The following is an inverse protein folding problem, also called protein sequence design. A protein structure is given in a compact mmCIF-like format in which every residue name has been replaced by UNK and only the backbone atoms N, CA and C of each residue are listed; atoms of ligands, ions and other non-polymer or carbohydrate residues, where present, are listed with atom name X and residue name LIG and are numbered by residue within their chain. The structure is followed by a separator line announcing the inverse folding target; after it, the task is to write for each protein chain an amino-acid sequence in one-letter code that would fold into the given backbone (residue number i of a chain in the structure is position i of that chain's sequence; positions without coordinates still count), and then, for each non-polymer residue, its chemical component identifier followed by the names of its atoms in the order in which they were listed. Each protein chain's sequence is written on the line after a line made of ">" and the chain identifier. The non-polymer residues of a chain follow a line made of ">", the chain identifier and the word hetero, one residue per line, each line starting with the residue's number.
data_IF_739486630774
#
_entry.id   IF_739486630774
#
_cell.length_a   1.000
_cell.length_b   1.000
_cell.length_c   1.000
_cell.angle_alpha   90.00
_cell.angle_beta   90.00
_cell.angle_gamma   90.00
#
_symmetry.space_group_name_H-M   'P 1'
#
loop_
_entity.id
_entity.type
_entity.pdbx_description
1 polymer ?
#
# COMPACT_ATOMS: atom_id res chain seq x y z
N UNK A 1 4.29 27.35 6.83
CA UNK A 1 3.86 26.70 5.53
C UNK A 1 4.65 25.85 4.89
N UNK A 2 3.84 24.28 4.80
CA UNK A 2 4.26 23.34 4.56
C UNK A 2 5.41 23.11 3.09
N UNK A 3 6.29 22.89 3.18
CA UNK A 3 7.46 22.87 1.48
C UNK A 3 6.97 21.41 0.72
N UNK A 4 6.19 20.27 1.47
CA UNK A 4 5.92 19.44 0.40
C UNK A 4 4.43 19.32 0.52
N UNK A 5 3.80 18.87 -0.32
CA UNK A 5 1.97 18.80 -0.62
C UNK A 5 1.51 17.23 -0.68
N UNK A 6 0.92 17.11 -2.26
CA UNK A 6 0.96 15.90 -2.05
C UNK A 6 1.62 15.11 -3.74
N UNK A 7 2.41 14.87 -3.74
CA UNK A 7 3.72 14.59 -4.45
C UNK A 7 3.36 12.89 -5.17
N UNK A 8 3.41 12.59 -6.01
CA UNK A 8 4.03 11.60 -7.07
C UNK A 8 5.66 10.96 -7.47
N UNK A 9 5.52 9.74 -6.37
CA UNK A 9 7.10 9.29 -6.27
C UNK A 9 7.05 8.68 -7.03
N UNK A 10 8.74 8.03 -8.04
CA UNK A 10 9.02 7.46 -8.67
C UNK A 10 9.52 6.21 -8.29
N UNK A 11 9.44 4.93 -7.37
CA UNK A 11 9.93 4.27 -6.37
C UNK A 11 10.23 2.75 -7.94
N UNK A 12 11.45 2.55 -7.24
CA UNK A 12 12.90 1.47 -8.37
C UNK A 12 12.22 0.21 -6.95
N UNK A 13 11.31 -1.10 -7.67
CA UNK A 13 11.20 -2.32 -6.91
C UNK A 13 12.51 -3.32 -7.52
N UNK A 14 13.15 -3.66 -7.21
CA UNK A 14 13.87 -5.22 -8.13
C UNK A 14 12.51 -6.41 -8.01
N UNK A 15 12.91 -6.74 -9.00
CA UNK A 15 12.12 -8.40 -9.26
C UNK A 15 12.05 -9.10 -7.89
N UNK A 16 10.89 -9.21 -7.50
CA UNK A 16 10.47 -9.58 -6.11
C UNK A 16 10.05 -12.06 -6.22
N UNK A 17 10.96 -12.12 -5.48
CA UNK A 17 10.56 -13.50 -5.48
C UNK A 17 9.75 -13.88 -4.20
N UNK A 18 8.98 -14.65 -4.47
CA UNK A 18 7.26 -15.14 -4.41
C UNK A 18 6.57 -14.57 -5.65
N UNK A 19 7.16 -13.82 -6.56
CA UNK A 19 5.88 -13.07 -7.01
C UNK A 19 6.16 -13.58 -8.45
N UNK A 20 4.65 -13.66 -9.57
CA UNK A 20 5.25 -13.98 -10.55
C UNK A 20 6.35 -13.49 -11.61
N UNK A 21 6.44 -12.43 -11.27
CA UNK A 21 7.70 -12.22 -11.69
C UNK A 21 9.07 -12.28 -11.50
N UNK A 22 9.72 -13.31 -10.50
CA UNK A 22 10.48 -14.02 -10.36
C UNK A 22 11.28 -14.89 -11.53
N UNK A 23 10.09 -15.04 -12.36
CA UNK A 23 10.80 -15.92 -13.35
C UNK A 23 11.10 -14.69 -14.57
N UNK A 24 12.11 -14.35 -14.19
CA UNK A 24 12.60 -12.94 -15.16
C UNK A 24 13.56 -13.59 -16.35
N UNK A 25 14.80 -13.93 -15.82
CA UNK A 25 15.45 -14.44 -16.89
C UNK A 25 16.00 -15.80 -17.13
N UNK A 26 15.34 -16.83 -17.80
CA UNK A 26 15.15 -18.31 -16.99
C UNK A 26 16.77 -19.04 -17.50
N UNK A 27 17.40 -18.43 -18.67
CA UNK A 27 18.63 -19.31 -19.46
C UNK A 27 20.21 -18.76 -18.75
N UNK A 28 20.17 -17.79 -19.21
CA UNK A 28 21.23 -16.67 -19.27
C UNK A 28 21.27 -15.13 -18.48
N UNK A 29 21.68 -14.40 -18.16
CA UNK A 29 21.97 -12.71 -17.85
C UNK A 29 21.86 -11.71 -19.23
N UNK A 30 21.48 -11.09 -19.31
CA UNK A 30 21.61 -9.95 -20.46
C UNK A 30 21.20 -8.64 -19.63
N UNK A 31 22.48 -8.01 -19.93
CA UNK A 31 22.42 -6.46 -19.55
C UNK A 31 22.07 -5.72 -20.48
N UNK A 32 20.58 -5.40 -20.62
CA UNK A 32 20.61 -3.94 -20.96
C UNK A 32 21.15 -2.48 -21.35
N UNK A 33 21.73 -2.15 -20.39
CA UNK A 33 22.75 -0.95 -20.90
C UNK A 33 23.68 -1.39 -21.87
N UNK A 34 23.93 -2.88 -22.18
CA UNK A 34 24.87 -3.17 -22.96
C UNK A 34 24.32 -3.70 -24.59
N UNK A 35 23.08 -3.40 -24.41
CA UNK A 35 22.46 -3.75 -25.92
C UNK A 35 22.00 -5.39 -25.85
N UNK A 36 22.18 -6.25 -25.08
CA UNK A 36 21.90 -7.78 -25.20
C UNK A 36 20.40 -7.55 -24.62
N UNK A 37 19.73 -6.83 -24.48
CA UNK A 37 18.19 -7.08 -24.23
C UNK A 37 17.53 -5.59 -24.56
N UNK A 38 15.75 -5.78 -24.22
CA UNK A 38 15.40 -4.16 -24.03
C UNK A 38 15.59 -4.11 -22.50
N UNK A 39 15.12 -2.65 -22.15
CA UNK A 39 14.72 -2.31 -20.90
C UNK A 39 13.26 -2.83 -20.49
N UNK A 40 13.33 -3.78 -19.86
CA UNK A 40 11.57 -3.74 -19.24
C UNK A 40 11.18 -4.13 -18.03
N UNK A 41 10.77 -3.44 -17.58
CA UNK A 41 10.25 -2.90 -16.00
C UNK A 41 9.89 -4.47 -15.38
N UNK A 42 10.18 -5.19 -14.25
CA UNK A 42 9.91 -6.36 -13.53
C UNK A 42 10.45 -7.68 -14.63
N UNK A 43 11.52 -7.47 -15.33
CA UNK A 43 11.78 -8.64 -16.13
C UNK A 43 13.39 -8.63 -16.29
N UNK A 44 13.87 -7.55 -17.05
CA UNK A 44 14.99 -6.93 -17.43
C UNK A 44 16.03 -5.89 -16.67
N UNK A 45 14.75 -5.17 -16.05
CA UNK A 45 15.14 -4.12 -15.09
C UNK A 45 14.29 -4.22 -13.93
N UNK A 46 14.53 -3.26 -12.84
CA UNK A 46 13.63 -3.08 -11.64
C UNK A 46 12.11 -2.53 -12.18
N UNK A 47 10.77 -2.83 -11.27
CA UNK A 47 9.46 -2.36 -11.41
C UNK A 47 10.12 -0.93 -11.42
N UNK A 48 9.31 0.07 -12.08
CA UNK A 48 9.04 1.42 -11.97
C UNK A 48 7.43 1.90 -11.87
N UNK A 49 7.40 2.26 -10.48
CA UNK A 49 6.20 2.69 -9.47
C UNK A 49 6.24 3.92 -9.02
N UNK A 50 4.96 4.41 -9.94
CA UNK A 50 4.37 5.67 -9.26
C UNK A 50 3.23 5.59 -7.79
N UNK A 51 4.32 6.23 -6.75
CA UNK A 51 3.82 6.43 -5.79
C UNK A 51 3.23 8.13 -4.92
N UNK A 52 1.82 7.93 -4.78
CA UNK A 52 1.44 8.87 -4.46
C UNK A 52 1.21 9.24 -2.67
N UNK A 53 2.10 9.99 -2.18
CA UNK A 53 2.73 10.67 -0.92
C UNK A 53 2.06 12.14 -0.50
N UNK A 54 1.14 11.72 0.54
CA UNK A 54 0.71 12.68 1.03
C UNK A 54 1.48 13.60 1.83
N UNK A 55 2.20 14.11 1.84
CA UNK A 55 3.24 14.62 3.42
C UNK A 55 2.89 15.58 4.36
N UNK A 56 1.46 16.74 3.89
CA UNK A 56 0.88 17.20 5.09
C UNK A 56 0.13 15.99 5.98
N UNK A 57 -0.85 14.75 5.37
CA UNK A 57 -1.37 13.77 5.82
C UNK A 57 -0.45 12.77 6.94
N UNK A 58 1.23 13.15 6.46
CA UNK A 58 2.29 11.81 7.22
C UNK A 58 1.67 11.09 8.57
N UNK A 59 1.71 12.19 9.86
CA UNK A 59 1.02 12.35 11.34
C UNK A 59 -0.43 11.19 11.28
N UNK A 60 -1.46 11.75 10.34
CA UNK A 60 -2.70 11.35 10.32
C UNK A 60 -2.45 9.63 10.04
N UNK A 61 -2.07 9.41 8.92
CA UNK A 61 -1.83 8.28 8.16
C UNK A 61 -0.76 7.26 9.02
N UNK A 62 -0.01 7.93 9.81
CA UNK A 62 0.83 6.68 10.62
C UNK A 62 -0.17 6.30 11.83
N UNK A 63 -0.58 7.35 12.44
CA UNK A 63 -1.29 6.92 13.25
C UNK A 63 -3.13 6.27 12.96
N UNK A 64 -2.85 5.62 12.05
CA UNK A 64 -4.01 4.97 11.67
C UNK A 64 -3.77 4.09 10.67
N UNK A 65 -4.53 2.91 10.69
CA UNK A 65 -4.11 1.75 9.82
C UNK A 65 -5.13 2.14 8.06
N UNK A 66 -4.16 2.03 7.18
CA UNK A 66 -4.67 2.30 5.76
C UNK A 66 -5.85 1.57 5.26
N UNK A 67 -6.29 2.13 3.86
CA UNK A 67 -7.33 1.46 3.07
C UNK A 67 -7.30 -0.05 2.34
N UNK A 68 -5.65 0.15 2.21
CA UNK A 68 -5.38 -0.87 1.52
C UNK A 68 -5.67 -2.49 2.00
N UNK A 69 -5.41 -3.04 3.53
CA UNK A 69 -5.92 -3.85 3.87
C UNK A 69 -7.55 -4.12 3.50
N UNK A 70 -8.45 -3.73 3.48
CA UNK A 70 -9.67 -3.48 3.15
C UNK A 70 -10.02 -3.75 1.56
N UNK A 71 -9.42 -2.61 0.90
CA UNK A 71 -9.29 -2.30 -0.34
C UNK A 71 -8.42 -3.52 -1.37
N UNK A 72 -7.41 -3.93 -1.09
CA UNK A 72 -6.21 -4.88 -1.47
C UNK A 72 -6.32 -6.07 -0.96
N UNK A 73 -6.20 -6.43 -0.04
CA UNK A 73 -6.43 -7.12 1.46
C UNK A 73 -4.67 -7.15 1.96
N UNK A 74 -4.81 -8.49 2.31
CA UNK A 74 -2.94 -9.00 2.81
C UNK A 74 -2.57 -10.14 2.26
N UNK A 75 -1.49 -10.28 2.04
CA UNK A 75 -0.69 -11.39 1.86
C UNK A 75 0.86 -11.32 2.03
N UNK A 76 1.51 -12.53 1.46
CA UNK A 76 2.81 -12.50 1.53
C UNK A 76 2.74 -13.94 0.55
N UNK A 77 4.55 -14.00 1.00
CA UNK A 77 5.02 -15.86 0.72
C UNK A 77 4.17 -16.05 -0.71
N UNK A 78 3.77 -15.58 -1.97
CA UNK A 78 3.43 -15.54 -3.00
C UNK A 78 2.05 -15.52 -2.78
N UNK A 79 1.26 -15.67 -2.00
CA UNK A 79 -0.29 -16.24 -1.51
C UNK A 79 -1.23 -14.91 -0.83
N UNK A 80 -2.52 -14.31 -1.44
CA UNK A 80 -3.18 -13.77 -1.07
C UNK A 80 -4.86 -13.59 -0.38
N UNK A 81 -5.14 -13.05 0.47
CA UNK A 81 -6.07 -12.94 1.39
C UNK A 81 -7.05 -11.86 1.43
N UNK A 82 -8.35 -12.23 1.76
CA UNK A 82 -8.98 -11.31 2.25
C UNK A 82 -9.33 -10.87 3.77
N UNK A 83 -8.62 -9.88 4.42
CA UNK A 83 -8.76 -9.40 5.62
C UNK A 83 -9.91 -8.57 6.48
N UNK A 84 -10.72 -8.21 5.66
CA UNK A 84 -11.73 -7.70 6.28
C UNK A 84 -12.85 -8.14 7.54
N UNK A 85 -12.54 -9.05 8.03
CA UNK A 85 -12.94 -9.62 9.18
C UNK A 85 -11.83 -8.65 10.80
N UNK A 86 -10.80 -8.47 10.48
CA UNK A 86 -9.17 -8.48 10.92
C UNK A 86 -9.41 -6.85 11.15
N UNK A 87 -9.48 -6.33 10.17
CA UNK A 87 -10.01 -4.71 9.88
C UNK A 87 -11.45 -4.16 11.19
N UNK A 88 -12.57 -4.90 10.82
CA UNK A 88 -13.74 -4.78 11.67
C UNK A 88 -13.14 -4.88 12.92
N UNK A 89 -12.81 -6.01 13.67
CA UNK A 89 -12.59 -5.99 14.68
C UNK A 89 -11.46 -4.79 15.39
N UNK A 90 -10.32 -4.69 14.78
CA UNK A 90 -9.69 -3.60 14.80
C UNK A 90 -9.79 -2.15 15.14
N UNK A 91 -10.98 -1.62 14.12
CA UNK A 91 -12.14 -0.72 14.59
C UNK A 91 -12.78 -0.60 15.73
N UNK A 92 -12.75 -1.81 16.55
CA UNK A 92 -13.67 -2.69 17.96
C UNK A 92 -12.72 -1.87 18.66
N UNK A 93 -11.15 -3.13 18.81
CA UNK A 93 -10.05 -2.69 19.45
C UNK A 93 -9.42 -1.27 19.78
N UNK A 94 -9.33 -0.56 18.77
CA UNK A 94 -8.40 0.50 18.74
C UNK A 94 -9.08 1.74 18.68
N UNK A 95 -10.51 1.76 18.42
CA UNK A 95 -11.75 2.81 17.78
C UNK A 95 -11.00 3.24 16.77
N UNK A 96 -11.63 4.13 15.84
CA UNK A 96 -11.79 5.03 14.81
C UNK A 96 -11.14 6.39 14.78
N UNK A 97 -10.61 7.21 13.99
CA UNK A 97 -10.04 8.46 13.98
C UNK A 97 -11.51 8.74 13.44
N UNK A 98 -12.29 10.05 13.97
CA UNK A 98 -13.00 10.74 13.94
C UNK A 98 -13.16 11.49 12.94
N UNK A 99 -12.21 12.01 12.42
CA UNK A 99 -12.27 12.94 11.17
C UNK A 99 -10.74 13.15 10.81
N UNK A 100 -10.47 14.02 9.60
CA UNK A 100 -9.18 14.28 8.71
C UNK A 100 -8.79 13.22 7.85
N UNK A 101 -8.06 13.28 7.44
CA UNK A 101 -7.36 12.37 6.30
C UNK A 101 -7.46 10.63 6.54
N UNK A 102 -7.28 10.46 7.93
CA UNK A 102 -7.49 9.32 8.13
C UNK A 102 -8.88 8.63 9.06
N UNK A 103 -10.19 9.43 8.75
CA UNK A 103 -11.09 9.07 8.91
C UNK A 103 -11.95 7.79 8.81
N UNK A 104 -12.58 7.25 9.43
CA UNK A 104 -12.67 5.63 9.39
C UNK A 104 -14.32 6.07 9.98
N UNK A 105 -15.23 6.12 9.61
CA UNK A 105 -16.85 6.36 10.00
C UNK A 105 -17.03 5.08 11.08
N UNK A 106 -17.18 5.14 12.49
CA UNK A 106 -17.45 4.51 13.19
C UNK A 106 -18.63 3.57 12.79
N UNK A 107 -18.66 1.71 13.25
CA UNK A 107 -19.80 1.39 12.88
C UNK A 107 -20.70 2.16 13.55
N UNK A 108 -22.20 1.95 12.38
CA UNK A 108 -23.61 2.74 12.96
C UNK A 108 -24.12 2.28 14.17
N UNK A 109 -23.55 1.69 14.81
CA UNK A 109 -23.96 1.14 16.60
C UNK A 109 -23.28 2.24 17.27
N UNK A 110 -21.77 2.55 17.10
CA UNK A 110 -21.42 3.29 18.19
C UNK A 110 -21.47 4.72 17.88
N UNK A 111 -22.21 4.91 16.32
CA UNK A 111 -22.84 6.56 16.07
C UNK A 111 -24.43 6.71 16.92
N UNK A 112 -24.76 5.97 17.20
CA UNK A 112 -26.32 5.82 17.65
C UNK A 112 -25.99 5.70 19.86
N UNK A 113 -24.60 5.63 20.01
CA UNK A 113 -24.58 5.46 21.81
C UNK A 113 -24.19 7.40 22.03
N UNK A 114 -23.24 7.34 20.55
CA UNK A 114 -22.96 8.89 21.42
C UNK A 114 -23.61 10.43 21.10
N UNK A 115 -24.66 9.77 19.89
CA UNK A 115 -25.64 10.96 20.42
C UNK A 115 -27.04 10.70 21.43
N UNK A 116 -26.78 10.21 22.34
CA UNK A 116 -27.32 10.18 23.41
C UNK A 116 -27.21 10.77 25.01
N UNK A 117 -25.83 11.52 24.99
CA UNK A 117 -25.74 12.40 25.71
C UNK A 117 -25.54 13.52 25.47
#
# INVERSE_FOLDING_TARGET
>A
MGHLGKETDVVTLPIQHDSAAELAQPFDVKDWKKGECELIPGKTAPHIIPVERDYPATYERFTSIGPLMEKIGNGGKGIAWNTQSEMDLLRKLNYTKAEGPGERPADAWIRRLTRLR
#
